data_IF_921621736076
#
_entry.id   IF_921621736076
#
_cell.length_a   1.000
_cell.length_b   1.000
_cell.length_c   1.000
_cell.angle_alpha   90.00
_cell.angle_beta   90.00
_cell.angle_gamma   90.00
#
_symmetry.space_group_name_H-M   'P 1'
#
loop_
_entity.id
_entity.type
_entity.pdbx_description
1 polymer ?
#
# COMPACT_ATOMS: atom_id res chain seq x y z
N UNK A 1 -12.57 20.62 -29.08
CA UNK A 1 -12.68 19.07 -28.86
C UNK A 1 -12.37 18.64 -28.12
N UNK A 2 -13.28 18.08 -27.16
CA UNK A 2 -13.07 18.01 -26.14
C UNK A 2 -12.84 16.09 -25.47
N UNK A 3 -11.52 15.80 -26.13
CA UNK A 3 -11.64 14.41 -25.53
C UNK A 3 -11.63 13.80 -24.46
N UNK A 4 -13.22 13.26 -23.97
CA UNK A 4 -13.06 12.42 -23.02
C UNK A 4 -12.35 11.40 -23.15
N UNK A 5 -11.16 10.73 -22.88
CA UNK A 5 -10.75 9.77 -22.82
C UNK A 5 -11.14 8.73 -21.75
N UNK A 6 -11.41 8.01 -22.70
CA UNK A 6 -12.94 6.96 -21.33
C UNK A 6 -12.15 6.45 -20.73
N UNK A 7 -12.78 6.38 -19.59
CA UNK A 7 -11.95 5.63 -18.37
C UNK A 7 -12.03 4.22 -18.34
N UNK A 8 -12.76 3.23 -19.28
CA UNK A 8 -12.98 2.14 -19.83
C UNK A 8 -11.87 1.86 -20.76
N UNK A 9 -10.54 2.54 -21.11
CA UNK A 9 -9.57 2.41 -21.46
C UNK A 9 -8.38 2.20 -20.76
N UNK A 10 -8.68 2.44 -19.58
CA UNK A 10 -7.56 2.54 -18.36
C UNK A 10 -7.12 1.22 -17.62
N UNK A 11 -6.35 0.63 -18.24
CA UNK A 11 -5.48 -0.90 -17.65
C UNK A 11 -5.07 0.00 -16.57
N UNK A 12 -5.00 -0.38 -15.43
CA UNK A 12 -4.35 -0.27 -14.13
C UNK A 12 -3.66 -1.68 -13.64
N UNK A 13 -2.31 -1.58 -13.90
CA UNK A 13 -1.39 -2.73 -13.19
C UNK A 13 -0.78 -2.28 -11.95
N UNK A 14 -0.95 -2.89 -10.82
CA UNK A 14 -0.80 -2.92 -9.32
C UNK A 14 -0.05 -3.93 -8.74
N UNK A 15 1.14 -3.96 -8.57
CA UNK A 15 2.30 -4.52 -7.67
C UNK A 15 2.52 -4.12 -6.23
N UNK A 16 2.36 -5.24 -5.81
CA UNK A 16 2.22 -5.26 -4.13
C UNK A 16 3.53 -5.71 -3.28
N UNK A 17 4.65 -5.43 -2.52
CA UNK A 17 5.20 -6.17 -1.93
C UNK A 17 5.13 -5.84 -0.53
N UNK A 18 4.38 -6.60 0.19
CA UNK A 18 4.68 -6.51 1.86
C UNK A 18 5.68 -7.13 2.37
N UNK A 19 6.32 -6.64 3.64
CA UNK A 19 7.10 -7.76 4.89
C UNK A 19 7.07 -7.07 5.97
N UNK A 20 6.14 -7.59 6.82
CA UNK A 20 5.96 -7.37 8.07
C UNK A 20 6.43 -8.41 9.33
N UNK A 21 6.67 -7.99 10.53
CA UNK A 21 7.42 -8.53 11.73
C UNK A 21 6.62 -8.27 12.74
N UNK A 22 6.14 -9.24 13.94
CA UNK A 22 5.56 -8.97 14.74
C UNK A 22 5.44 -9.34 16.40
N UNK A 23 5.48 -9.11 17.36
CA UNK A 23 6.07 -9.51 18.39
C UNK A 23 5.06 -9.41 19.60
N UNK A 24 4.82 -10.26 20.64
CA UNK A 24 4.15 -10.17 21.57
C UNK A 24 5.26 -9.61 22.49
N UNK A 25 4.90 -8.80 22.84
CA UNK A 25 6.18 -7.76 24.49
C UNK A 25 5.23 -8.58 25.13
N UNK A 26 4.55 -8.87 26.11
CA UNK A 26 3.44 -9.28 26.92
C UNK A 26 2.13 -9.80 26.78
N UNK A 27 1.18 -10.36 27.86
CA UNK A 27 -0.02 -11.03 27.89
C UNK A 27 -0.67 -10.01 26.87
N UNK A 28 -0.53 -8.76 26.94
CA UNK A 28 -2.04 -7.76 26.83
C UNK A 28 -1.31 -6.99 25.77
N UNK A 29 0.11 -6.74 25.20
CA UNK A 29 0.93 -5.91 24.62
C UNK A 29 1.23 -6.43 23.57
N UNK A 30 1.23 -6.10 22.33
CA UNK A 30 1.81 -6.22 20.86
C UNK A 30 2.16 -5.22 19.92
N UNK A 31 3.38 -5.62 19.56
CA UNK A 31 4.04 -4.67 18.50
C UNK A 31 4.22 -5.61 16.93
N UNK A 32 4.08 -4.70 16.03
CA UNK A 32 4.34 -5.26 14.65
C UNK A 32 4.95 -4.02 14.00
N UNK A 33 5.98 -4.19 12.97
CA UNK A 33 5.81 -3.41 12.03
C UNK A 33 6.34 -3.86 10.76
N UNK A 34 5.59 -2.91 9.17
CA UNK A 34 5.29 -3.79 8.03
C UNK A 34 6.19 -2.65 7.70
N UNK A 35 6.19 -2.85 6.41
CA UNK A 35 7.04 -2.28 5.41
C UNK A 35 6.40 -2.97 3.75
N UNK A 36 5.61 -1.69 3.23
CA UNK A 36 5.03 -1.95 2.10
C UNK A 36 5.72 -1.23 0.62
N UNK A 37 6.16 -1.73 0.17
CA UNK A 37 6.39 -1.67 -1.43
C UNK A 37 5.28 -1.43 -2.30
N UNK A 38 5.02 -0.71 -2.93
CA UNK A 38 3.84 -0.33 -4.11
C UNK A 38 4.18 -0.14 -5.42
N UNK A 39 4.28 -0.55 -6.49
CA UNK A 39 3.86 0.59 -7.71
C UNK A 39 2.80 0.17 -8.54
N UNK A 40 2.16 1.42 -9.07
CA UNK A 40 1.07 1.50 -9.96
C UNK A 40 1.36 2.24 -11.47
N UNK A 41 1.56 1.28 -12.06
CA UNK A 41 1.77 1.35 -13.44
C UNK A 41 -0.20 1.89 -14.00
N UNK A 42 0.20 2.94 -14.87
CA UNK A 42 -1.41 3.26 -15.63
C UNK A 42 -1.30 3.56 -17.01
N UNK A 43 -2.15 3.03 -17.72
CA UNK A 43 -2.31 3.81 -19.03
C UNK A 43 -1.84 5.26 -19.61
N UNK A 44 -2.65 5.56 -18.04
CA UNK A 44 -2.87 7.42 -17.91
C UNK A 44 -1.22 7.52 -17.38
N UNK A 45 -0.52 8.28 -17.89
CA UNK A 45 1.17 8.71 -16.87
C UNK A 45 1.01 10.01 -16.28
N UNK A 46 -0.69 10.42 -15.42
CA UNK A 46 -0.60 11.22 -14.19
C UNK A 46 -0.74 10.32 -12.89
N UNK A 47 -1.54 9.35 -12.98
CA UNK A 47 -1.61 8.15 -12.60
C UNK A 47 -0.94 7.08 -12.09
N UNK A 48 0.78 7.30 -12.45
CA UNK A 48 1.71 6.49 -11.80
C UNK A 48 2.49 6.89 -10.59
N UNK A 49 2.63 5.92 -10.09
CA UNK A 49 3.25 6.22 -8.43
C UNK A 49 4.11 4.96 -7.86
N UNK A 50 4.95 4.88 -7.28
CA UNK A 50 5.94 4.41 -6.19
C UNK A 50 5.14 4.78 -4.74
N UNK A 51 5.12 3.85 -4.23
CA UNK A 51 4.55 4.10 -2.36
C UNK A 51 5.77 3.08 -1.76
N UNK A 52 6.20 4.09 -0.84
CA UNK A 52 7.08 3.15 -0.20
C UNK A 52 6.56 3.15 1.14
N UNK A 53 6.30 2.68 2.08
CA UNK A 53 5.11 3.11 3.24
C UNK A 53 5.63 1.92 4.15
N UNK A 54 6.14 2.32 5.51
CA UNK A 54 6.44 1.85 7.18
C UNK A 54 5.64 1.87 7.54
N UNK A 55 4.61 1.04 8.50
CA UNK A 55 3.55 0.97 9.56
C UNK A 55 4.24 0.41 10.37
N UNK A 56 3.97 1.52 12.10
CA UNK A 56 4.86 0.73 12.93
C UNK A 56 2.84 0.69 13.48
N UNK A 57 2.59 -0.76 14.63
CA UNK A 57 1.24 -0.90 15.28
C UNK A 57 1.66 -1.38 16.66
N UNK A 58 0.91 -0.59 17.56
CA UNK A 58 1.38 -1.24 18.75
C UNK A 58 -0.11 -1.26 19.28
N UNK A 59 -0.41 -2.44 19.95
CA UNK A 59 -1.61 -2.88 20.70
C UNK A 59 -1.76 -3.16 22.15
N UNK A 60 -2.59 -2.24 22.71
CA UNK A 60 -2.45 -3.04 24.05
C UNK A 60 -4.43 -3.17 24.43
N UNK A 61 -4.69 -4.52 24.92
CA UNK A 61 -5.65 -4.91 25.31
C UNK A 61 -6.15 -4.29 26.80
N UNK A 62 -7.38 -4.14 27.25
CA UNK A 62 -7.72 -3.87 28.24
C UNK A 62 -8.32 -4.77 29.12
#
# INVERSE_FOLDING_TARGET
>A
ESTFADERDREDTLFDIRVGVGRDLGPQISASVDYLYRERESTNAAREYTENRLTATFTKVF
#
